data_IF_312983294059
#
_entry.id   IF_312983294059
#
_cell.length_a   1.000
_cell.length_b   1.000
_cell.length_c   1.000
_cell.angle_alpha   90.00
_cell.angle_beta   90.00
_cell.angle_gamma   90.00
#
_symmetry.space_group_name_H-M   'P 1'
#
loop_
_entity.id
_entity.type
_entity.pdbx_description
1 polymer ?
#
# COMPACT_ATOMS: atom_id res chain seq x y z
N UNK A 1 35.37 -31.37 -59.82
CA UNK A 1 35.56 -31.81 -58.55
C UNK A 1 35.58 -30.76 -57.22
N UNK A 2 34.42 -30.15 -56.81
CA UNK A 2 34.22 -29.17 -55.65
C UNK A 2 33.16 -29.72 -54.68
N UNK A 3 33.32 -30.35 -53.50
CA UNK A 3 32.14 -30.95 -52.83
C UNK A 3 31.42 -29.54 -52.35
N UNK A 4 30.08 -29.24 -52.67
CA UNK A 4 29.38 -28.07 -51.45
C UNK A 4 29.89 -28.70 -49.96
N UNK A 5 29.55 -27.89 -49.14
CA UNK A 5 29.56 -27.65 -47.86
C UNK A 5 28.19 -28.18 -47.47
N UNK A 6 28.44 -29.21 -46.42
CA UNK A 6 27.09 -29.81 -45.12
C UNK A 6 26.29 -28.32 -44.77
N UNK A 7 25.01 -28.52 -45.72
CA UNK A 7 24.07 -27.51 -44.73
C UNK A 7 23.72 -27.37 -43.54
N UNK A 8 23.95 -26.25 -42.61
CA UNK A 8 23.94 -26.21 -41.23
C UNK A 8 22.00 -26.26 -40.93
N UNK A 9 21.95 -27.10 -39.71
CA UNK A 9 20.52 -27.65 -39.91
C UNK A 9 19.40 -26.25 -39.13
N UNK A 10 18.53 -26.46 -39.85
CA UNK A 10 17.74 -25.43 -39.59
C UNK A 10 16.98 -25.55 -38.13
N UNK A 11 17.12 -24.35 -37.37
CA UNK A 11 16.74 -24.89 -35.73
C UNK A 11 14.72 -25.37 -36.36
N UNK A 12 14.66 -26.54 -35.52
CA UNK A 12 13.53 -26.90 -35.30
C UNK A 12 12.28 -26.06 -34.76
N UNK A 13 11.36 -25.54 -34.78
CA UNK A 13 10.32 -25.05 -33.73
C UNK A 13 10.37 -25.22 -32.52
N UNK A 14 10.81 -26.74 -32.43
CA UNK A 14 10.89 -27.33 -30.73
C UNK A 14 12.11 -26.20 -30.29
N UNK A 15 13.25 -25.59 -31.01
CA UNK A 15 14.11 -24.96 -30.44
C UNK A 15 13.66 -23.62 -30.06
N UNK A 16 12.91 -23.19 -31.01
CA UNK A 16 12.60 -21.71 -30.73
C UNK A 16 11.57 -21.51 -29.45
N UNK A 17 10.83 -22.68 -29.25
CA UNK A 17 9.36 -22.68 -28.16
C UNK A 17 10.56 -22.95 -26.85
N UNK A 18 11.70 -23.37 -26.78
CA UNK A 18 12.74 -23.59 -25.66
C UNK A 18 13.51 -22.37 -25.59
N UNK A 19 13.73 -21.07 -26.60
CA UNK A 19 14.13 -20.05 -26.40
C UNK A 19 13.39 -19.26 -25.68
N UNK A 20 12.04 -19.40 -26.07
CA UNK A 20 10.98 -17.59 -25.70
C UNK A 20 11.13 -18.67 -24.57
N UNK A 21 10.51 -19.77 -24.06
CA UNK A 21 10.74 -20.07 -22.49
C UNK A 21 11.68 -19.44 -21.52
N UNK A 22 12.74 -19.85 -22.35
CA UNK A 22 13.93 -19.49 -20.83
C UNK A 22 14.07 -18.39 -21.38
N UNK A 23 13.44 -16.87 -22.40
CA UNK A 23 13.17 -15.81 -22.12
C UNK A 23 12.22 -15.30 -21.18
N UNK A 24 11.20 -15.95 -21.30
CA UNK A 24 9.98 -15.83 -20.11
C UNK A 24 10.49 -16.25 -18.66
N UNK A 25 11.09 -17.28 -18.67
CA UNK A 25 12.18 -17.56 -17.02
C UNK A 25 12.91 -16.86 -16.88
N UNK A 26 13.74 -15.99 -17.42
CA UNK A 26 14.62 -15.02 -16.91
C UNK A 26 14.35 -13.53 -17.02
N UNK A 27 13.07 -13.03 -18.15
CA UNK A 27 12.33 -11.91 -17.78
C UNK A 27 11.35 -11.83 -16.39
N UNK A 28 11.14 -12.90 -16.58
CA UNK A 28 9.86 -13.14 -15.03
C UNK A 28 10.19 -13.31 -13.69
N UNK A 29 11.65 -13.70 -13.27
CA UNK A 29 12.14 -14.65 -12.37
C UNK A 29 11.30 -15.87 -11.86
N UNK A 30 11.00 -16.52 -13.00
CA UNK A 30 10.33 -17.74 -12.59
C UNK A 30 10.81 -19.03 -12.72
N UNK A 31 10.75 -19.67 -11.81
CA UNK A 31 11.32 -21.09 -11.60
C UNK A 31 10.36 -22.22 -11.90
N UNK A 32 10.63 -23.23 -12.90
CA UNK A 32 9.73 -24.29 -13.72
C UNK A 32 9.96 -25.28 -12.86
N UNK A 33 9.23 -26.68 -12.88
CA UNK A 33 9.55 -27.48 -11.91
C UNK A 33 8.79 -28.55 -12.70
N UNK A 34 9.26 -29.87 -12.46
CA UNK A 34 7.92 -31.15 -12.63
C UNK A 34 8.24 -31.91 -11.80
N UNK A 35 7.72 -32.88 -11.42
CA UNK A 35 7.69 -34.11 -10.44
C UNK A 35 6.99 -35.33 -10.71
N UNK A 36 7.67 -36.36 -10.93
CA UNK A 36 6.77 -37.25 -11.47
C UNK A 36 7.05 -38.81 -10.21
N UNK A 37 6.38 -39.12 -8.96
CA UNK A 37 7.10 -39.67 -8.25
C UNK A 37 7.74 -41.28 -8.70
N UNK A 38 6.12 -41.74 -9.63
CA UNK A 38 6.28 -42.95 -9.91
C UNK A 38 7.53 -43.53 -11.06
N UNK A 39 7.64 -42.44 -11.81
CA UNK A 39 9.01 -42.59 -12.86
C UNK A 39 10.06 -42.12 -11.52
N UNK A 40 10.27 -41.91 -10.58
CA UNK A 40 11.39 -41.37 -10.00
C UNK A 40 11.93 -40.14 -10.22
N UNK A 41 11.67 -39.04 -10.75
CA UNK A 41 11.98 -38.03 -11.81
C UNK A 41 11.80 -36.79 -11.12
N UNK A 42 12.59 -35.60 -10.74
CA UNK A 42 11.95 -34.44 -9.97
C UNK A 42 13.27 -33.49 -11.05
N UNK A 43 12.53 -32.75 -11.86
CA UNK A 43 13.18 -31.56 -12.67
C UNK A 43 13.16 -29.83 -12.35
N UNK A 44 14.19 -29.57 -12.04
CA UNK A 44 14.36 -28.06 -11.71
C UNK A 44 14.74 -27.11 -12.94
N UNK A 45 14.23 -26.25 -13.24
CA UNK A 45 14.82 -25.03 -14.43
C UNK A 45 15.99 -24.52 -13.98
N UNK A 46 16.92 -24.03 -13.93
CA UNK A 46 18.34 -23.18 -13.82
C UNK A 46 18.03 -21.87 -12.72
N UNK A 47 16.29 -21.60 -13.86
CA UNK A 47 16.68 -20.51 -12.81
C UNK A 47 15.77 -20.73 -11.65
N UNK A 48 14.88 -21.74 -11.39
CA UNK A 48 14.47 -22.84 -10.04
C UNK A 48 15.85 -22.41 -9.08
N UNK A 49 16.73 -23.55 -9.54
CA UNK A 49 17.92 -23.42 -8.76
C UNK A 49 18.32 -22.24 -8.16
N UNK A 50 18.99 -21.45 -9.11
CA UNK A 50 18.90 -19.69 -8.74
C UNK A 50 18.14 -18.99 -7.51
N UNK A 51 16.78 -19.31 -7.75
CA UNK A 51 15.62 -18.79 -6.79
C UNK A 51 16.29 -19.43 -5.46
N UNK A 52 16.67 -20.54 -5.34
CA UNK A 52 17.13 -21.49 -4.33
C UNK A 52 18.37 -20.94 -3.86
N UNK A 53 19.09 -20.24 -4.22
CA UNK A 53 20.16 -19.77 -4.17
C UNK A 53 21.64 -21.00 -4.45
N UNK A 54 21.43 -21.81 -5.37
CA UNK A 54 21.57 -23.01 -5.50
C UNK A 54 22.45 -22.69 -6.78
N UNK A 55 23.57 -23.73 -6.59
CA UNK A 55 24.44 -23.73 -7.89
C UNK A 55 24.19 -24.45 -9.19
N UNK A 56 24.37 -23.75 -10.26
CA UNK A 56 23.63 -24.02 -11.12
C UNK A 56 23.43 -26.18 -11.72
N UNK A 57 22.30 -25.97 -12.39
CA UNK A 57 21.77 -27.39 -12.36
C UNK A 57 21.92 -28.29 -11.06
N UNK A 58 21.19 -27.61 -10.18
CA UNK A 58 21.15 -28.47 -8.58
C UNK A 58 19.38 -28.95 -9.04
N UNK A 59 19.50 -30.09 -8.28
CA UNK A 59 17.96 -30.75 -8.11
C UNK A 59 17.78 -31.78 -6.82
N UNK A 60 17.32 -31.32 -6.44
CA UNK A 60 17.14 -31.94 -5.08
C UNK A 60 16.91 -33.18 -5.04
N UNK A 61 17.10 -34.41 -3.88
CA UNK A 61 16.64 -35.74 -4.51
C UNK A 61 15.39 -35.71 -4.24
N UNK A 62 14.36 -36.87 -4.86
CA UNK A 62 13.08 -36.83 -4.93
C UNK A 62 12.75 -36.79 -3.52
N UNK A 63 12.64 -37.44 -2.72
CA UNK A 63 12.89 -37.40 -1.00
C UNK A 63 12.87 -36.34 -0.54
N UNK A 64 13.34 -35.15 -0.62
CA UNK A 64 13.52 -34.07 -0.14
C UNK A 64 12.80 -32.94 -0.94
N UNK A 65 12.12 -33.22 -2.00
CA UNK A 65 11.41 -32.52 -2.61
C UNK A 65 10.59 -31.29 -2.40
N UNK A 66 10.09 -31.78 -1.32
CA UNK A 66 9.45 -30.62 -0.31
C UNK A 66 10.58 -29.97 0.99
N UNK A 67 11.19 -30.15 0.96
CA UNK A 67 12.40 -29.85 1.97
C UNK A 67 12.45 -28.58 2.03
N UNK A 68 12.75 -27.74 1.11
CA UNK A 68 12.91 -25.90 0.43
C UNK A 68 11.76 -25.44 1.05
N UNK A 69 10.24 -25.80 1.26
CA UNK A 69 9.23 -25.10 1.67
C UNK A 69 9.33 -24.92 3.25
N UNK A 70 8.93 -23.64 3.48
CA UNK A 70 9.13 -23.23 5.08
C UNK A 70 8.24 -24.67 6.13
N UNK A 71 8.68 -25.06 7.14
CA UNK A 71 8.19 -26.24 7.76
C UNK A 71 6.58 -26.00 7.51
N UNK A 72 6.44 -24.56 8.38
CA UNK A 72 4.53 -24.41 8.18
C UNK A 72 3.49 -24.43 6.69
N UNK A 73 4.18 -24.63 5.96
CA UNK A 73 3.43 -24.79 4.42
C UNK A 73 4.22 -26.16 3.67
N UNK A 74 5.20 -26.59 4.21
CA UNK A 74 5.25 -28.30 3.83
C UNK A 74 3.98 -29.15 3.61
N UNK A 75 3.09 -29.48 5.17
CA UNK A 75 2.15 -30.14 4.57
C UNK A 75 0.91 -29.81 3.96
N UNK A 76 0.61 -28.31 3.77
CA UNK A 76 -0.30 -28.25 2.86
C UNK A 76 0.22 -28.08 1.01
N UNK A 77 1.57 -28.13 1.28
CA UNK A 77 1.96 -28.33 -0.57
C UNK A 77 1.95 -29.66 -1.01
N UNK A 78 2.41 -30.22 0.54
CA UNK A 78 2.36 -32.26 0.30
C UNK A 78 0.80 -32.43 0.01
N UNK A 79 0.10 -32.54 0.35
CA UNK A 79 -1.32 -32.12 0.26
C UNK A 79 -1.76 -32.09 -1.00
N UNK A 80 -1.59 -30.93 -1.48
CA UNK A 80 -2.25 -30.40 -3.30
C UNK A 80 -1.11 -30.77 -4.15
N UNK A 81 -0.10 -30.97 -3.94
CA UNK A 81 0.54 -32.22 -4.96
C UNK A 81 -0.48 -33.06 -5.43
N UNK A 82 -0.19 -33.78 -4.06
CA UNK A 82 -1.03 -35.40 -3.90
C UNK A 82 -2.31 -35.63 -4.87
N UNK A 83 -3.34 -34.48 -4.25
CA UNK A 83 -4.36 -34.04 -4.80
C UNK A 83 -4.27 -33.96 -6.27
N UNK A 84 -3.39 -33.30 -6.95
CA UNK A 84 -3.18 -33.09 -8.05
C UNK A 84 -2.79 -34.43 -9.14
N UNK A 85 -1.76 -35.38 -8.19
CA UNK A 85 -1.75 -36.68 -8.93
C UNK A 85 -2.60 -37.19 -8.67
N UNK A 86 -3.52 -37.27 -7.89
CA UNK A 86 -4.71 -38.18 -7.37
C UNK A 86 -6.21 -38.01 -8.09
N UNK A 87 -6.23 -36.70 -8.29
CA UNK A 87 -7.57 -36.07 -8.99
C UNK A 87 -7.72 -34.96 -9.87
N UNK A 88 -6.33 -34.83 -10.42
CA UNK A 88 -6.01 -33.70 -11.63
C UNK A 88 -6.17 -32.75 -11.03
N UNK A 89 -6.51 -32.55 -9.77
CA UNK A 89 -6.76 -30.89 -8.97
C UNK A 89 -5.68 -29.97 -9.35
N UNK A 90 -5.90 -28.85 -10.11
CA UNK A 90 -4.90 -27.79 -10.16
C UNK A 90 -4.92 -27.01 -8.95
N UNK A 91 -3.20 -26.45 -8.21
CA UNK A 91 -3.25 -26.02 -7.72
C UNK A 91 -2.53 -24.78 -7.52
N UNK A 92 -2.87 -23.33 -7.19
CA UNK A 92 -1.86 -21.83 -7.35
C UNK A 92 -2.05 -21.54 -5.80
N UNK A 93 -0.96 -21.38 -4.74
CA UNK A 93 -0.73 -21.12 -3.98
C UNK A 93 -0.02 -20.15 -3.53
N UNK A 94 0.02 -19.22 -2.24
CA UNK A 94 1.45 -18.74 -2.28
C UNK A 94 2.37 -19.01 -0.69
N UNK A 95 2.89 -19.29 -0.59
CA UNK A 95 3.87 -19.98 0.11
C UNK A 95 5.03 -19.63 0.47
N UNK A 96 5.63 -19.83 1.49
CA UNK A 96 7.22 -19.46 1.75
C UNK A 96 8.33 -20.40 1.77
N UNK A 97 9.72 -19.95 1.00
CA UNK A 97 10.47 -21.45 1.11
C UNK A 97 11.43 -20.95 1.84
N UNK A 98 12.41 -21.87 2.14
CA UNK A 98 13.82 -21.52 2.49
C UNK A 98 14.65 -21.50 1.87
N UNK A 99 15.74 -21.23 0.94
CA UNK A 99 16.43 -21.00 0.43
C UNK A 99 17.40 -21.94 1.04
N UNK A 100 18.72 -22.01 0.27
CA UNK A 100 19.93 -22.73 0.62
C UNK A 100 20.72 -22.12 1.48
N UNK A 101 20.91 -20.45 1.29
CA UNK A 101 21.69 -19.63 2.06
C UNK A 101 20.76 -19.67 3.55
N UNK A 102 19.91 -19.94 3.57
CA UNK A 102 18.60 -20.04 4.78
C UNK A 102 17.81 -18.64 4.85
N UNK A 103 17.68 -17.68 3.68
CA UNK A 103 16.98 -16.65 3.82
C UNK A 103 15.91 -17.68 3.19
N UNK A 104 14.45 -16.47 3.77
CA UNK A 104 12.73 -16.81 3.24
C UNK A 104 12.06 -16.31 2.38
N UNK A 105 12.08 -16.79 1.33
CA UNK A 105 11.46 -16.37 0.33
C UNK A 105 9.99 -16.36 0.08
N UNK A 106 9.20 -15.24 -0.12
CA UNK A 106 8.00 -15.64 -0.49
C UNK A 106 7.29 -16.11 -1.63
N UNK A 107 7.01 -16.95 -2.15
CA UNK A 107 6.90 -17.77 -3.58
C UNK A 107 5.35 -17.68 -4.27
N UNK A 108 5.10 -17.36 -5.23
CA UNK A 108 3.83 -18.11 -5.47
C UNK A 108 3.64 -19.89 -6.47
N UNK A 109 3.27 -20.68 -6.01
CA UNK A 109 3.72 -22.02 -6.45
C UNK A 109 2.77 -22.26 -6.91
N UNK A 110 2.48 -22.80 -8.50
CA UNK A 110 1.45 -23.26 -9.48
C UNK A 110 1.75 -24.36 -10.13
N UNK A 111 0.70 -25.51 -9.83
CA UNK A 111 0.84 -26.53 -10.19
C UNK A 111 -0.30 -27.20 -11.13
N UNK A 112 -0.04 -27.94 -12.37
CA UNK A 112 -0.95 -28.73 -13.04
C UNK A 112 -0.64 -29.90 -13.04
N UNK A 113 -1.56 -31.18 -13.47
CA UNK A 113 -1.18 -32.47 -13.95
C UNK A 113 -1.03 -32.35 -15.20
N UNK A 114 0.11 -33.61 -15.30
CA UNK A 114 0.17 -33.87 -16.58
C UNK A 114 -0.58 -35.00 -17.04
N UNK A 115 -0.59 -35.21 -18.09
CA UNK A 115 -1.66 -36.48 -18.53
C UNK A 115 -0.80 -37.56 -19.63
N UNK A 116 -0.90 -38.66 -19.37
CA UNK A 116 0.08 -40.07 -19.71
C UNK A 116 -1.02 -39.90 -20.96
N UNK A 117 -0.66 -40.74 -22.56
CA UNK A 117 -1.52 -41.62 -23.29
C UNK A 117 -2.28 -42.05 -23.11
N UNK A 118 -3.16 -42.51 -22.07
CA UNK A 118 -4.10 -43.09 -21.32
C UNK A 118 -4.90 -42.42 -20.28
N UNK A 119 -4.84 -41.04 -20.14
CA UNK A 119 -5.01 -40.18 -19.51
C UNK A 119 -5.55 -40.29 -18.39
N UNK A 120 -4.09 -41.10 -17.36
CA UNK A 120 -3.80 -41.36 -16.27
C UNK A 120 -2.93 -39.65 -15.80
N UNK A 121 -3.09 -39.45 -14.78
CA UNK A 121 -1.79 -38.01 -14.37
C UNK A 121 -0.29 -39.12 -14.38
N UNK A 122 0.28 -38.58 -15.11
CA UNK A 122 1.47 -39.10 -14.67
C UNK A 122 3.14 -38.15 -14.24
N UNK A 123 2.75 -37.06 -14.09
CA UNK A 123 3.75 -36.05 -13.40
C UNK A 123 2.19 -34.57 -12.61
N UNK A 124 3.08 -34.16 -11.87
CA UNK A 124 3.00 -32.43 -11.81
C UNK A 124 3.43 -31.36 -12.36
N UNK A 125 3.51 -30.61 -13.03
CA UNK A 125 4.63 -29.50 -13.73
C UNK A 125 3.71 -28.07 -12.87
N UNK A 126 4.93 -27.05 -12.63
CA UNK A 126 4.69 -26.20 -12.40
C UNK A 126 5.69 -24.80 -12.62
N UNK A 127 5.47 -23.93 -12.13
CA UNK A 127 6.11 -22.50 -11.69
C UNK A 127 5.66 -22.11 -10.32
N UNK A 128 7.50 -21.72 -10.01
CA UNK A 128 7.59 -21.23 -8.68
C UNK A 128 8.30 -19.29 -9.03
N UNK A 129 7.19 -18.38 -9.19
CA UNK A 129 7.70 -17.36 -9.05
C UNK A 129 7.77 -17.02 -7.82
N UNK A 130 9.38 -15.98 -8.11
CA UNK A 130 9.21 -15.16 -6.51
C UNK A 130 7.95 -14.10 -6.31
N UNK A 131 7.52 -13.96 -5.65
CA UNK A 131 6.44 -12.77 -5.23
C UNK A 131 6.70 -12.03 -4.17
N UNK A 132 6.22 -10.87 -4.20
CA UNK A 132 5.96 -9.64 -3.01
C UNK A 132 4.95 -10.10 -2.25
N UNK A 133 4.73 -10.53 -1.22
CA UNK A 133 3.65 -10.73 -0.46
C UNK A 133 1.92 -10.42 -1.00
N UNK A 134 1.01 -11.34 -0.81
CA UNK A 134 -0.33 -10.35 -1.66
C UNK A 134 -0.23 -9.59 -0.40
N UNK A 135 -0.03 -9.19 0.69
CA UNK A 135 -0.44 -8.08 1.55
C UNK A 135 0.98 -7.07 1.85
N UNK A 136 2.28 -7.21 0.86
CA UNK A 136 2.84 -6.56 0.66
C UNK A 136 3.29 -6.04 -0.78
N UNK A 137 2.35 -7.08 -2.05
CA UNK A 137 2.21 -5.61 -3.04
C UNK A 137 1.98 -4.08 -3.06
N UNK A 138 2.12 -3.15 -3.03
CA UNK A 138 2.32 -2.17 -3.23
C UNK A 138 0.46 -1.67 -3.75
N UNK A 139 0.26 -2.41 -5.12
CA UNK A 139 -1.26 -2.28 -5.59
C UNK A 139 -2.07 -3.22 -4.12
N UNK A 140 -2.17 -4.11 -4.03
CA UNK A 140 -2.82 -4.60 -3.44
C UNK A 140 -3.52 -4.25 -1.80
N UNK A 141 -2.63 -3.82 -0.74
CA UNK A 141 -2.39 -2.79 0.46
C UNK A 141 -3.36 -1.52 -0.62
N UNK A 142 -2.72 -1.01 -1.59
CA UNK A 142 -3.62 0.36 -2.24
C UNK A 142 -5.11 -0.48 -2.52
N UNK A 143 -4.91 -1.47 -2.99
CA UNK A 143 -6.91 -2.06 -3.15
C UNK A 143 -7.83 -1.78 -2.03
N UNK A 144 -7.57 -2.69 -0.79
CA UNK A 144 -8.66 -2.73 0.28
C UNK A 144 -7.89 -1.74 0.93
N UNK A 145 -6.78 -1.40 1.53
CA UNK A 145 -6.70 0.05 2.05
C UNK A 145 -7.09 1.37 1.23
N UNK A 146 -6.92 1.69 0.20
CA UNK A 146 -7.10 2.80 -0.52
C UNK A 146 -8.74 3.20 -0.96
N UNK A 147 -9.53 2.30 -0.74
CA UNK A 147 -10.78 2.09 -0.84
C UNK A 147 -11.74 3.24 0.32
N UNK A 148 -10.62 3.35 1.43
CA UNK A 148 -11.21 4.37 2.63
C UNK A 148 -10.19 5.82 2.21
N UNK A 149 -10.89 6.88 0.84
CA UNK A 149 -10.82 8.63 0.73
C UNK A 149 -9.56 9.07 1.31
N UNK A 150 -8.59 8.74 0.82
CA UNK A 150 -7.75 10.68 0.40
C UNK A 150 -6.49 10.08 0.20
N UNK A 151 -5.52 9.18 -0.48
CA UNK A 151 -4.40 8.94 -0.34
C UNK A 151 -3.78 8.71 -1.81
N UNK A 152 -4.41 8.89 -2.58
CA UNK A 152 -3.89 9.05 -4.20
C UNK A 152 -3.27 10.23 -4.73
N UNK A 153 -2.86 11.14 -4.13
CA UNK A 153 -2.06 12.27 -3.97
C UNK A 153 -0.63 12.28 -3.78
N UNK A 154 -0.30 11.68 -2.82
CA UNK A 154 1.28 11.77 -3.05
C UNK A 154 2.31 10.47 -2.19
N UNK A 155 3.35 9.95 -2.34
CA UNK A 155 4.22 9.11 -1.84
C UNK A 155 4.49 9.43 -0.50
N UNK A 156 3.52 8.93 0.24
CA UNK A 156 3.59 8.21 1.51
C UNK A 156 4.66 7.79 2.32
N UNK A 157 5.12 7.46 3.22
CA UNK A 157 5.72 6.50 3.66
C UNK A 157 5.23 4.92 4.38
N UNK A 158 5.34 4.15 3.40
CA UNK A 158 5.09 2.75 3.68
C UNK A 158 6.22 1.58 4.50
N UNK A 159 5.90 1.06 5.32
CA UNK A 159 6.55 -0.21 5.70
C UNK A 159 5.32 -1.17 6.05
N UNK A 160 6.24 -2.70 6.15
CA UNK A 160 5.71 -3.62 7.01
C UNK A 160 6.44 -4.45 7.90
N UNK A 161 5.76 -4.88 8.72
CA UNK A 161 6.95 -5.34 9.83
C UNK A 161 6.60 -6.57 10.69
N UNK A 162 6.81 -7.84 10.93
CA UNK A 162 6.42 -8.66 12.18
C UNK A 162 6.20 -8.51 12.83
N UNK A 163 5.65 -10.16 13.17
CA UNK A 163 4.47 -9.74 14.65
C UNK A 163 5.69 -9.45 15.93
N UNK A 164 7.05 -9.25 15.72
CA UNK A 164 7.88 -8.57 16.86
C UNK A 164 7.79 -7.28 16.28
N UNK A 165 7.71 -6.60 15.60
CA UNK A 165 7.26 -5.29 15.01
C UNK A 165 8.89 -4.59 14.36
N UNK A 166 9.37 -5.94 14.07
CA UNK A 166 10.79 -5.63 13.04
C UNK A 166 10.52 -5.39 11.60
N UNK A 167 10.97 -4.19 11.11
CA UNK A 167 10.91 -4.21 9.89
C UNK A 167 11.20 -5.12 8.43
N UNK A 168 10.25 -5.79 7.89
CA UNK A 168 10.65 -6.61 7.14
C UNK A 168 10.59 -6.31 5.72
N UNK A 169 10.03 -4.64 5.52
CA UNK A 169 9.98 -3.79 3.92
C UNK A 169 9.71 -2.78 4.31
N UNK A 170 10.37 -1.65 3.55
CA UNK A 170 10.25 -0.42 3.77
C UNK A 170 10.47 -0.05 2.24
N UNK A 171 9.55 1.02 1.61
CA UNK A 171 9.23 2.17 0.46
C UNK A 171 10.81 2.61 0.79
N UNK A 172 11.09 3.52 -0.29
CA UNK A 172 11.54 5.14 -0.60
C UNK A 172 11.43 6.13 0.60
N UNK A 173 9.70 6.56 0.38
CA UNK A 173 9.12 7.11 1.22
C UNK A 173 9.25 7.12 2.20
N UNK A 174 9.62 5.78 2.98
CA UNK A 174 9.55 5.63 4.72
C UNK A 174 11.34 6.02 4.68
N UNK A 175 11.91 5.77 3.99
CA UNK A 175 13.24 5.91 4.09
C UNK A 175 13.97 7.52 4.37
N UNK A 176 13.12 7.97 3.52
CA UNK A 176 13.48 9.72 3.78
C UNK A 176 12.82 9.96 4.72
N UNK A 177 11.73 9.58 4.99
CA UNK A 177 10.61 9.86 6.28
C UNK A 177 11.69 9.52 7.88
N UNK A 178 12.20 8.16 8.22
CA UNK A 178 13.08 7.96 8.56
C UNK A 178 14.43 8.52 9.27
N UNK A 179 14.87 9.09 7.84
CA UNK A 179 16.14 9.53 7.79
C UNK A 179 16.55 8.46 7.94
N UNK A 180 16.79 7.02 7.58
CA UNK A 180 17.82 6.37 7.36
C UNK A 180 17.60 4.96 6.07
N UNK A 181 18.71 4.50 5.74
CA UNK A 181 18.50 3.51 4.45
C UNK A 181 17.87 2.33 4.88
N UNK A 182 16.74 1.60 4.11
CA UNK A 182 16.76 0.14 4.23
C UNK A 182 17.09 -0.72 4.98
N UNK A 183 18.56 -0.65 4.63
CA UNK A 183 19.48 -1.68 5.06
C UNK A 183 20.00 -1.94 6.57
N UNK A 184 19.65 -0.32 6.96
CA UNK A 184 20.05 -0.60 8.04
C UNK A 184 18.92 -0.54 9.22
N UNK A 185 17.35 -0.34 8.61
CA UNK A 185 16.20 -0.45 9.10
C UNK A 185 15.76 -2.01 9.47
N UNK A 186 15.78 -2.69 8.18
CA UNK A 186 15.45 -4.05 8.10
C UNK A 186 15.87 -4.41 9.42
N UNK A 187 15.01 -5.52 9.92
CA UNK A 187 14.91 -6.82 10.85
C UNK A 187 15.23 -5.30 11.89
N UNK A 188 15.12 -4.06 12.48
CA UNK A 188 15.20 -3.09 13.46
C UNK A 188 13.35 -2.86 13.82
N UNK A 189 12.94 -2.93 15.05
CA UNK A 189 11.87 -2.49 15.64
C UNK A 189 11.76 -1.06 15.41
N UNK A 190 10.10 -1.07 14.70
CA UNK A 190 10.15 0.19 13.82
C UNK A 190 9.81 1.13 14.60
N UNK A 191 9.81 1.00 16.14
CA UNK A 191 9.39 2.35 16.90
C UNK A 191 11.12 2.64 17.52
N UNK A 192 11.80 1.78 17.71
CA UNK A 192 13.31 2.46 17.65
C UNK A 192 14.24 3.38 16.83
N UNK A 193 13.33 3.90 15.89
CA UNK A 193 13.28 5.32 14.61
C UNK A 193 13.20 6.50 15.58
N UNK A 194 12.19 6.14 16.63
CA UNK A 194 11.51 7.51 17.35
C UNK A 194 11.78 7.77 18.80
N UNK A 195 11.94 9.25 19.43
CA UNK A 195 12.47 9.22 20.87
C UNK A 195 11.66 8.11 21.92
N UNK A 196 12.31 8.32 22.64
CA UNK A 196 12.27 6.99 24.18
C UNK A 196 10.53 7.21 24.60
N UNK A 197 9.99 8.25 24.74
CA UNK A 197 8.78 8.87 25.28
C UNK A 197 7.84 8.38 23.84
N UNK A 198 7.55 8.47 22.63
CA UNK A 198 7.09 7.99 21.49
C UNK A 198 7.26 6.97 21.48
N UNK A 199 8.01 6.14 21.39
CA UNK A 199 8.76 4.61 21.11
C UNK A 199 7.91 3.94 22.25
N UNK A 200 7.75 4.23 23.27
CA UNK A 200 7.17 3.27 24.29
C UNK A 200 5.68 3.28 24.10
N UNK A 201 5.27 4.42 24.55
CA UNK A 201 3.78 4.02 23.74
C UNK A 201 3.00 3.64 22.05
N UNK A 202 4.32 3.90 21.39
CA UNK A 202 3.81 2.98 20.22
C UNK A 202 3.67 1.89 20.33
N UNK A 203 5.27 0.98 21.50
CA UNK A 203 5.31 -0.25 21.53
C UNK A 203 3.95 -0.65 22.17
N UNK A 204 3.45 -0.20 22.77
CA UNK A 204 2.43 -0.68 23.66
C UNK A 204 1.45 -0.40 22.66
N UNK A 205 0.66 0.24 22.00
CA UNK A 205 -0.32 0.20 21.55
C UNK A 205 -0.05 -0.80 19.96
N UNK A 206 0.98 -1.06 19.77
CA UNK A 206 1.02 -1.71 18.48
C UNK A 206 1.25 -3.19 18.95
N UNK A 207 1.52 -3.59 20.13
CA UNK A 207 0.94 -4.93 21.10
C UNK A 207 -0.23 -5.15 20.90
N UNK A 208 -1.06 -4.25 21.71
CA UNK A 208 -2.27 -4.41 21.55
C UNK A 208 -3.29 -4.45 20.48
N UNK A 209 -2.54 -3.78 19.47
CA UNK A 209 -3.62 -3.84 18.26
C UNK A 209 -3.48 -5.03 17.44
N UNK A 210 -2.17 -5.83 17.30
CA UNK A 210 -1.81 -7.04 16.71
C UNK A 210 -2.56 -8.33 17.62
N UNK A 211 -2.34 -7.89 19.07
CA UNK A 211 -3.29 -8.86 20.15
C UNK A 211 -4.54 -9.04 19.87
N UNK A 212 -5.48 -7.69 19.23
CA UNK A 212 -6.86 -7.84 19.50
C UNK A 212 -7.34 -8.06 17.87
N UNK A 213 -6.14 -7.51 16.75
CA UNK A 213 -6.51 -7.79 15.51
C UNK A 213 -7.06 -6.20 15.10
N UNK A 214 -6.86 -5.15 15.68
CA UNK A 214 -7.48 -4.59 15.21
C UNK A 214 -6.47 -2.95 15.18
N UNK A 215 -7.31 -2.31 13.96
CA UNK A 215 -6.39 -1.03 13.13
C UNK A 215 -5.67 -0.58 14.15
N UNK A 216 -4.31 0.16 14.41
CA UNK A 216 -3.23 0.68 15.09
C UNK A 216 -3.64 2.37 14.41
N UNK A 217 -4.22 3.02 14.91
CA UNK A 217 -3.70 4.78 15.00
C UNK A 217 -3.18 5.04 16.17
N UNK A 218 -2.39 5.81 15.57
CA UNK A 218 -1.22 6.61 16.55
C UNK A 218 -0.75 8.13 16.01
N UNK A 219 -0.93 8.99 16.35
CA UNK A 219 -0.50 10.40 16.05
C UNK A 219 0.58 11.22 17.60
N UNK A 220 1.40 11.88 16.92
CA UNK A 220 2.20 12.32 18.21
C UNK A 220 3.34 13.38 17.17
N UNK A 221 3.82 13.87 18.26
CA UNK A 221 5.14 15.15 17.89
C UNK A 221 5.99 14.24 18.09
N UNK A 222 7.44 13.77 17.32
CA UNK A 222 8.74 13.53 17.96
C UNK A 222 9.44 14.17 17.43
N UNK A 223 10.11 14.58 18.90
CA UNK A 223 11.31 16.14 18.66
C UNK A 223 12.60 15.33 17.93
N UNK A 224 12.63 14.04 17.60
CA UNK A 224 14.05 13.59 16.83
C UNK A 224 13.61 13.57 15.46
N UNK A 225 12.55 13.18 15.07
CA UNK A 225 12.00 13.74 13.38
C UNK A 225 12.02 14.98 13.08
N UNK A 226 11.57 15.40 14.61
CA UNK A 226 11.58 17.59 14.23
C UNK A 226 9.91 17.48 13.64
N UNK A 227 8.94 16.49 13.39
CA UNK A 227 7.59 16.53 13.18
C UNK A 227 6.60 16.11 13.84
N UNK A 228 5.26 16.64 13.35
CA UNK A 228 4.03 15.70 13.68
C UNK A 228 4.00 14.58 12.94
N UNK A 229 3.80 12.74 13.76
CA UNK A 229 3.49 12.05 12.58
C UNK A 229 3.01 11.42 12.75
N UNK A 230 1.59 10.84 11.83
CA UNK A 230 0.69 9.89 12.17
C UNK A 230 1.18 8.11 11.47
N UNK A 231 0.84 7.53 12.81
CA UNK A 231 1.08 5.98 12.17
C UNK A 231 -0.64 5.49 11.95
N UNK A 232 -0.35 4.68 10.97
CA UNK A 232 -1.49 3.77 10.66
C UNK A 232 -1.36 2.66 10.22
N UNK A 233 -2.06 1.43 11.01
CA UNK A 233 -1.27 0.05 11.14
C UNK A 233 -2.51 -0.69 11.02
N UNK A 234 -2.17 -1.85 10.01
CA UNK A 234 -3.25 -2.66 9.72
C UNK A 234 -2.79 -4.27 10.20
N UNK A 235 -3.18 -4.66 11.10
CA UNK A 235 -2.66 -6.09 10.94
C UNK A 235 -3.06 -6.99 9.80
N UNK A 236 -2.11 -8.24 9.75
CA UNK A 236 -2.21 -9.74 8.81
C UNK A 236 -1.29 -10.79 9.74
N UNK A 237 -1.91 -11.75 8.80
CA UNK A 237 -1.02 -12.81 9.34
C UNK A 237 0.19 -13.13 9.59
N UNK A 238 0.95 -12.57 8.91
CA UNK A 238 2.67 -11.85 8.91
C UNK A 238 3.13 -10.99 10.00
N UNK A 239 2.06 -10.24 10.71
CA UNK A 239 2.50 -8.88 11.15
C UNK A 239 1.64 -7.59 10.95
N UNK A 240 2.26 -6.50 10.62
CA UNK A 240 1.61 -5.50 10.77
C UNK A 240 2.22 -4.41 9.44
N UNK A 241 0.90 -3.99 8.49
CA UNK A 241 1.09 -3.06 7.70
C UNK A 241 0.89 -1.81 7.75
N UNK A 242 2.23 -0.71 7.88
CA UNK A 242 2.08 0.42 8.33
C UNK A 242 2.37 1.66 7.50
N UNK A 243 1.49 2.64 7.50
CA UNK A 243 1.64 3.93 6.62
C UNK A 243 2.08 4.88 7.64
N UNK A 244 3.01 5.59 7.58
CA UNK A 244 3.92 6.78 8.17
C UNK A 244 3.78 8.06 7.78
N UNK A 245 3.28 9.18 8.07
CA UNK A 245 3.05 10.42 7.59
C UNK A 245 3.40 11.36 8.59
N UNK A 246 3.77 12.50 7.74
CA UNK A 246 4.12 13.79 8.48
C UNK A 246 3.00 15.10 8.26
N UNK A 247 2.08 15.15 9.45
CA UNK A 247 0.95 15.80 9.39
C UNK A 247 1.21 17.27 9.55
N UNK A 248 2.80 17.86 10.28
CA UNK A 248 3.06 19.00 10.43
C UNK A 248 2.52 20.07 9.67
N UNK A 249 2.71 20.14 8.54
CA UNK A 249 1.64 21.11 7.34
C UNK A 249 0.19 20.95 7.93
N UNK A 250 -0.45 19.99 7.41
CA UNK A 250 -1.83 19.60 7.87
C UNK A 250 -1.96 20.61 9.76
N UNK A 251 -1.50 20.09 10.38
CA UNK A 251 -1.39 20.69 11.51
C UNK A 251 -1.35 21.97 11.98
N UNK A 252 -0.20 22.72 11.40
CA UNK A 252 -0.34 23.97 11.29
C UNK A 252 -1.60 25.11 10.77
N UNK A 253 -1.56 24.26 9.52
CA UNK A 253 -2.77 24.85 8.48
C UNK A 253 -4.18 24.78 9.57
N UNK A 254 -4.22 23.89 9.64
CA UNK A 254 -5.36 23.55 10.90
C UNK A 254 -5.53 24.79 12.46
N UNK A 255 -3.99 24.67 12.34
CA UNK A 255 -3.88 25.36 13.58
C UNK A 255 -4.41 26.94 13.63
N UNK A 256 -3.85 27.38 12.16
CA UNK A 256 -3.65 28.33 11.80
C UNK A 256 -5.20 29.22 11.53
N UNK A 257 -6.05 27.97 11.21
CA UNK A 257 -7.73 28.21 10.83
C UNK A 257 -8.46 28.57 12.03
N UNK A 258 -8.14 27.70 13.16
CA UNK A 258 -8.35 28.23 14.37
C UNK A 258 -8.20 29.64 15.11
N UNK A 259 -7.43 29.75 15.10
CA UNK A 259 -6.83 30.99 15.26
C UNK A 259 -7.70 32.79 14.45
N UNK A 260 -7.56 32.29 13.31
CA UNK A 260 -8.77 32.80 12.36
C UNK A 260 -9.99 33.21 12.71
N UNK A 261 -10.41 31.65 12.82
CA UNK A 261 -11.97 32.06 13.15
C UNK A 261 -11.92 32.24 14.64
N UNK A 262 -11.32 32.25 15.65
CA UNK A 262 -11.23 32.43 16.49
C UNK A 262 -11.47 34.24 16.62
N UNK A 263 -10.21 34.68 15.98
CA UNK A 263 -10.14 35.88 15.91
C UNK A 263 -11.30 36.88 15.38
N UNK A 264 -11.62 36.31 14.20
CA UNK A 264 -13.17 37.08 13.91
C UNK A 264 -13.96 36.90 14.62
N UNK A 265 -14.13 35.66 14.86
CA UNK A 265 -15.10 35.71 16.26
C UNK A 265 -15.24 36.83 16.88
N UNK A 266 -13.99 36.98 17.28
CA UNK A 266 -13.79 38.34 18.53
C UNK A 266 -13.36 39.79 18.16
N UNK A 267 -13.73 40.09 16.51
CA UNK A 267 -13.83 40.51 16.25
C UNK A 267 -14.65 41.71 16.29
N UNK A 268 -14.80 43.26 17.07
CA UNK A 268 -15.63 43.56 17.46
C UNK A 268 -16.37 44.87 16.26
N UNK A 269 -15.96 44.19 15.30
CA UNK A 269 -16.15 44.88 13.79
C UNK A 269 -17.29 44.01 13.29
N UNK A 270 -18.39 43.84 12.54
CA UNK A 270 -19.48 43.17 11.89
C UNK A 270 -18.85 42.58 10.69
N UNK A 271 -18.70 41.09 10.61
CA UNK A 271 -17.87 40.67 9.57
C UNK A 271 -19.05 39.64 8.98
N UNK A 272 -19.57 39.93 7.31
CA UNK A 272 -20.54 39.22 6.71
C UNK A 272 -20.06 38.57 5.85
N UNK A 273 -20.59 37.19 5.27
CA UNK A 273 -19.79 36.64 4.22
C UNK A 273 -21.22 35.62 3.69
N UNK A 274 -21.03 36.43 2.50
CA UNK A 274 -22.17 35.97 1.28
C UNK A 274 -21.99 35.64 -0.07
N UNK A 275 -22.82 34.73 -0.66
CA UNK A 275 -22.27 33.95 -1.97
C UNK A 275 -21.94 34.96 -3.02
N UNK A 276 -21.16 34.34 -3.92
CA UNK A 276 -20.52 35.04 -5.04
C UNK A 276 -21.26 36.00 -5.72
N UNK A 277 -22.68 35.82 -6.03
CA UNK A 277 -23.77 36.41 -6.63
C UNK A 277 -25.16 35.17 -6.80
N UNK A 278 -26.07 35.99 -7.37
CA UNK A 278 -26.56 36.85 -8.23
C UNK A 278 -26.10 38.39 -7.06
N UNK A 279 -26.09 39.76 -7.99
CA UNK A 279 -26.10 40.55 -7.43
C UNK A 279 -27.45 41.16 -7.58
N UNK A 280 -28.40 40.78 -8.67
CA UNK A 280 -29.72 41.33 -9.05
C UNK A 280 -30.59 40.84 -7.99
N UNK A 281 -31.41 41.17 -7.82
CA UNK A 281 -32.73 40.45 -6.63
C UNK A 281 -33.04 39.23 -6.81
N UNK A 282 -32.79 38.54 -5.45
CA UNK A 282 -33.09 38.87 -3.85
C UNK A 282 -31.30 39.55 -3.60
N UNK A 283 -30.24 39.66 -4.45
CA UNK A 283 -29.01 39.47 -3.90
C UNK A 283 -28.50 38.72 -3.33
N UNK A 284 -27.23 37.91 -2.92
CA UNK A 284 -26.24 37.24 -2.64
C UNK A 284 -26.51 36.71 -1.15
N UNK A 285 -26.76 35.77 -0.64
CA UNK A 285 -27.18 34.88 0.40
C UNK A 285 -26.41 35.20 1.98
N UNK A 286 -26.58 35.30 2.76
CA UNK A 286 -25.39 35.09 4.01
C UNK A 286 -25.10 33.65 3.85
N UNK A 287 -23.77 33.13 4.71
CA UNK A 287 -23.67 32.22 4.15
C UNK A 287 -22.46 32.29 5.59
N UNK A 288 -22.25 33.37 6.50
CA UNK A 288 -21.47 33.07 7.62
C UNK A 288 -21.61 34.87 8.35
N UNK A 289 -21.79 34.84 9.55
CA UNK A 289 -21.73 36.09 10.03
C UNK A 289 -20.76 36.00 11.56
N UNK A 290 -20.39 36.61 12.07
CA UNK A 290 -19.45 36.97 13.52
C UNK A 290 -20.45 37.30 14.55
N UNK A 291 -19.97 36.98 16.13
CA UNK A 291 -20.53 37.30 17.14
C UNK A 291 -20.80 38.77 17.24
N UNK A 292 -19.99 39.78 16.71
CA UNK A 292 -20.16 41.04 16.59
C UNK A 292 -21.39 41.45 15.59
N UNK A 293 -21.82 41.00 14.49
CA UNK A 293 -23.03 41.22 13.92
C UNK A 293 -24.01 40.68 15.17
N UNK A 294 -24.41 39.37 15.50
CA UNK A 294 -25.34 39.52 16.35
C UNK A 294 -25.62 40.29 17.30
N UNK A 295 -24.31 40.82 18.43
CA UNK A 295 -24.05 41.91 19.44
C UNK A 295 -24.85 43.19 18.82
N UNK A 296 -24.53 43.62 18.04
CA UNK A 296 -25.09 44.91 17.14
C UNK A 296 -25.97 45.32 16.44
N UNK A 297 -26.69 44.05 15.93
CA UNK A 297 -27.61 44.17 14.75
C UNK A 297 -29.20 43.70 15.70
N UNK A 298 -28.72 42.99 17.02
CA UNK A 298 -30.05 42.20 17.41
C UNK A 298 -30.24 41.01 17.04
N UNK A 299 -29.93 40.58 15.70
CA UNK A 299 -30.59 39.56 14.49
C UNK A 299 -29.27 38.31 15.30
N UNK A 300 -29.83 37.27 15.37
CA UNK A 300 -29.59 35.87 15.93
C UNK A 300 -28.75 35.55 14.27
N UNK A 301 -27.79 33.98 14.26
CA UNK A 301 -27.11 33.79 13.06
C UNK A 301 -27.84 32.97 12.84
N UNK A 302 -29.53 32.02 13.31
CA UNK A 302 -29.90 31.41 12.59
C UNK A 302 -31.27 32.16 12.19
N UNK A 303 -31.50 33.12 12.11
CA UNK A 303 -32.64 33.80 11.35
C UNK A 303 -31.82 34.70 10.45
N UNK A 304 -30.56 35.09 10.23
CA UNK A 304 -30.12 35.77 9.14
C UNK A 304 -29.09 34.83 7.67
N UNK A 305 -28.64 33.58 8.24
CA UNK A 305 -28.52 32.65 7.06
C UNK A 305 -29.66 32.40 6.13
N UNK A 306 -28.83 32.22 4.93
CA UNK A 306 -29.68 32.07 4.09
C UNK A 306 -30.87 33.34 3.38
N UNK A 307 -30.55 34.54 3.92
CA UNK A 307 -31.17 35.28 3.46
C UNK A 307 -30.16 36.81 3.30
N UNK A 308 -30.87 38.25 2.14
CA UNK A 308 -29.97 38.84 1.59
C UNK A 308 -29.30 39.51 2.99
N UNK A 309 -28.38 41.01 2.77
CA UNK A 309 -27.89 41.84 3.73
C UNK A 309 -28.77 42.88 3.10
N UNK A 310 -29.60 42.83 2.24
CA UNK A 310 -30.41 44.11 2.32
C UNK A 310 -31.40 44.27 3.25
N UNK A 311 -31.69 43.01 3.79
CA UNK A 311 -32.51 43.00 5.35
C UNK A 311 -32.29 44.06 6.03
N UNK A 312 -30.93 44.23 6.23
CA UNK A 312 -30.28 45.48 6.90
C UNK A 312 -30.47 46.93 6.46
N UNK A 313 -31.05 46.91 5.21
CA UNK A 313 -31.42 48.19 4.59
C UNK A 313 -32.67 48.69 5.36
N UNK A 314 -32.27 49.98 6.28
CA UNK A 314 -33.35 50.51 6.65
C UNK A 314 -33.55 52.15 5.55
N UNK A 315 -34.50 53.33 6.02
CA UNK A 315 -34.68 54.84 5.56
C UNK A 315 -33.15 55.75 5.64
N UNK A 316 -32.45 55.35 6.95
CA UNK A 316 -31.48 55.98 6.92
C UNK A 316 -30.34 55.49 6.35
N UNK A 317 -30.19 54.48 5.56
CA UNK A 317 -29.16 53.43 5.25
C UNK A 317 -28.63 54.48 3.78
N UNK A 318 -27.57 54.99 4.04
CA UNK A 318 -26.73 56.06 2.81
C UNK A 318 -26.60 55.06 1.75
N UNK A 319 -27.26 55.65 0.76
CA UNK A 319 -27.83 55.22 -0.38
C UNK A 319 -26.07 54.90 -1.81
N UNK A 320 -25.20 56.29 -1.17
CA UNK A 320 -24.18 55.98 -1.94
C UNK A 320 -23.26 55.13 -1.11
N UNK A 321 -23.17 54.70 -0.40
CA UNK A 321 -21.99 53.91 0.28
C UNK A 321 -22.62 52.45 -0.24
N UNK A 322 -24.03 52.24 -0.39
CA UNK A 322 -24.56 50.99 -0.60
C UNK A 322 -23.71 50.87 -2.23
N UNK A 323 -24.13 51.69 -3.13
CA UNK A 323 -23.91 51.76 -4.67
C UNK A 323 -22.17 52.08 -4.99
N UNK A 324 -21.26 52.37 -3.74
CA UNK A 324 -19.74 51.67 -3.65
C UNK A 324 -19.81 50.12 -3.52
N UNK A 325 -20.17 49.69 -2.68
CA UNK A 325 -20.26 48.65 -1.96
C UNK A 325 -20.46 47.51 -3.48
N UNK A 326 -21.45 47.92 -4.31
CA UNK A 326 -21.99 47.10 -5.22
C UNK A 326 -21.06 47.29 -6.56
N UNK A 327 -20.46 48.46 -6.76
CA UNK A 327 -19.56 48.75 -7.62
C UNK A 327 -18.15 47.94 -8.01
N UNK A 328 -17.93 47.73 -6.69
CA UNK A 328 -16.60 47.14 -6.42
C UNK A 328 -16.93 45.62 -6.11
N UNK A 329 -18.15 45.36 -5.89
CA UNK A 329 -18.63 43.65 -6.45
C UNK A 329 -19.17 43.12 -8.03
N UNK A 330 -19.06 44.35 -8.34
CA UNK A 330 -19.52 43.95 -10.40
C UNK A 330 -18.59 44.14 -10.87
N UNK A 331 -17.08 44.72 -10.18
CA UNK A 331 -15.73 44.73 -11.14
C UNK A 331 -15.07 43.55 -10.60
N UNK A 332 -15.33 42.71 -9.67
CA UNK A 332 -14.41 41.36 -9.88
C UNK A 332 -15.17 40.26 -10.86
#
# INVERSE_FOLDING_TARGET
MQNPTPFEPVPTDADADAGVVALLERAASIGVWRYAPAAGELTWSAQLADIHGAPGGYVPPLQDAFSHFAPECRRKIEELVQACLAQGTLFDEEVQIVRLDGRRAWMRCIGQPVHGPGGEVVAVQGALQEIVPRGLRPGTLLRHTVSMSGALGGGDAFATVDTNGQFTYLNEQAERLLGAPTAQLLGRRFWNSFQKTVRLRLEEQFRSACARGVRLEFEELDARLSCWFEVRGHPFGGGMAVHLRDVTKRRKAQEQLRLLEGSIARLNDIVIITEAGPFSEPGPRIVFVNEAFERRTGYSRDEVLGRTPRMLQGPNTQRRSLDQIRAALEEW
#
